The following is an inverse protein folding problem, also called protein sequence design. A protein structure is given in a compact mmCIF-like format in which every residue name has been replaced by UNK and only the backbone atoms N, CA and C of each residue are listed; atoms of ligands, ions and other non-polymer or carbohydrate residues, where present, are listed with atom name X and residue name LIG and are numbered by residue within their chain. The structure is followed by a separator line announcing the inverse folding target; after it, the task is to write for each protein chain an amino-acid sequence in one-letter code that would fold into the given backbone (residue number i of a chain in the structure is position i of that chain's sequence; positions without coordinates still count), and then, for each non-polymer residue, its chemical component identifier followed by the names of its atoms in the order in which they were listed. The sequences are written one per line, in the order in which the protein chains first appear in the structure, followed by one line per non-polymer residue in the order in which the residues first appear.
data_IF_245137557016
#
_entry.id   IF_245137557016
#
_cell.length_a   1.000
_cell.length_b   1.000
_cell.length_c   1.000
_cell.angle_alpha   90.00
_cell.angle_beta   90.00
_cell.angle_gamma   90.00
#
_symmetry.space_group_name_H-M   'P 1'
#
loop_
_entity.id
_entity.type
_entity.pdbx_description
1 polymer ?
#
# COMPACT_ATOMS: atom_id res chain seq x y z
N UNK A 1 11.35 -8.86 2.00
CA UNK A 1 12.52 -9.95 2.65
C UNK A 1 12.13 -10.47 4.30
N UNK A 2 12.47 -11.42 4.92
CA UNK A 2 12.08 -12.30 6.23
C UNK A 2 13.26 -11.80 6.84
N UNK A 3 13.02 -11.52 8.27
CA UNK A 3 14.09 -11.31 9.30
C UNK A 3 14.20 -12.08 10.00
N UNK A 4 14.81 -12.18 11.38
CA UNK A 4 15.04 -13.19 12.27
C UNK A 4 13.64 -13.34 13.12
N UNK A 5 12.86 -12.76 13.18
CA UNK A 5 11.74 -12.44 14.23
C UNK A 5 10.68 -12.74 13.05
N UNK A 6 10.50 -13.40 11.56
CA UNK A 6 9.27 -14.28 11.12
C UNK A 6 8.66 -13.06 10.50
N UNK A 7 8.80 -11.71 10.76
CA UNK A 7 8.63 -10.62 10.13
C UNK A 7 8.89 -10.26 8.85
N UNK A 8 8.08 -9.56 7.43
CA UNK A 8 8.27 -9.58 6.58
C UNK A 8 8.70 -8.45 6.25
N UNK A 9 10.03 -7.56 5.75
CA UNK A 9 10.08 -5.98 5.63
C UNK A 9 9.78 -6.34 3.99
N UNK A 10 8.77 -4.96 3.80
CA UNK A 10 8.86 -4.70 2.35
C UNK A 10 8.68 -3.63 1.84
N UNK A 11 9.83 -3.38 1.01
CA UNK A 11 10.26 -2.40 0.20
C UNK A 11 9.14 -2.03 -1.16
N UNK A 12 8.56 -0.76 -1.21
CA UNK A 12 7.68 -1.36 -2.51
C UNK A 12 8.26 0.21 -2.86
N UNK A 13 8.31 -0.07 -4.46
CA UNK A 13 8.67 1.72 -5.54
C UNK A 13 8.08 0.70 -6.38
N UNK A 14 7.27 2.11 -7.19
CA UNK A 14 7.08 2.36 -8.19
C UNK A 14 6.61 3.39 -8.81
N UNK A 15 7.47 3.36 -10.51
CA UNK A 15 7.11 4.30 -11.15
C UNK A 15 6.36 4.47 -12.32
N UNK A 16 6.05 6.05 -12.81
CA UNK A 16 5.25 6.34 -13.42
C UNK A 16 3.57 5.96 -12.73
N UNK A 17 3.92 6.52 -11.37
CA UNK A 17 2.38 6.43 -10.96
C UNK A 17 2.15 7.76 -11.07
N UNK A 18 0.56 7.82 -11.53
CA UNK A 18 -0.45 8.91 -11.67
C UNK A 18 -0.64 9.68 -10.37
N UNK A 19 -1.10 11.11 -10.24
CA UNK A 19 -0.97 11.51 -8.79
C UNK A 19 -2.39 10.80 -9.00
N UNK A 20 -2.67 10.71 -7.68
CA UNK A 20 -4.10 10.50 -6.77
C UNK A 20 -5.41 10.24 -7.13
N UNK A 21 -5.38 12.25 -7.35
CA UNK A 21 -6.49 12.56 -8.01
C UNK A 21 -6.85 12.07 -9.71
N UNK A 22 -6.11 11.55 -10.23
CA UNK A 22 -5.93 11.47 -11.42
C UNK A 22 -6.78 9.35 -11.22
N UNK A 23 -6.57 8.97 -10.35
CA UNK A 23 -6.85 7.68 -10.00
C UNK A 23 -8.40 7.53 -9.57
N UNK A 24 -8.44 8.45 -8.58
CA UNK A 24 -10.18 8.72 -7.84
C UNK A 24 -10.12 10.16 -7.62
N UNK A 25 -11.18 10.85 -8.25
CA UNK A 25 -11.58 12.01 -8.21
C UNK A 25 -11.63 11.91 -6.29
N UNK A 26 -10.71 13.81 -6.33
CA UNK A 26 -11.00 13.97 -4.87
C UNK A 26 -9.60 13.53 -4.13
N UNK A 27 -9.23 12.26 -4.83
CA UNK A 27 -7.90 11.50 -3.37
C UNK A 27 -6.90 12.36 -3.55
N UNK A 28 -6.16 12.27 -2.06
CA UNK A 28 -5.37 12.94 -2.10
C UNK A 28 -3.93 12.53 -1.63
N UNK A 29 -3.82 10.91 -1.67
CA UNK A 29 -2.61 10.45 -2.07
C UNK A 29 -2.85 8.70 -1.83
N UNK A 30 -1.68 7.79 -1.53
CA UNK A 30 -2.10 6.53 -1.67
C UNK A 30 -1.75 6.13 -0.47
N UNK A 31 -2.28 4.91 -0.20
CA UNK A 31 -1.95 3.98 0.95
C UNK A 31 -1.88 2.73 0.79
N UNK A 32 -0.98 2.21 1.47
CA UNK A 32 -0.77 0.89 0.83
C UNK A 32 -1.25 0.10 2.35
N UNK A 33 -1.87 -1.49 2.37
CA UNK A 33 -2.71 -2.25 3.01
C UNK A 33 -2.65 -3.36 3.25
N UNK A 34 -2.79 -4.18 4.25
CA UNK A 34 -1.96 -5.76 4.14
C UNK A 34 -3.10 -6.25 4.75
N UNK A 35 -3.43 -7.72 4.43
CA UNK A 35 -4.28 -8.87 5.36
C UNK A 35 -3.28 -10.28 4.96
N UNK A 36 -3.64 -10.93 5.85
CA UNK A 36 -3.05 -12.15 6.33
C UNK A 36 -3.53 -12.91 5.22
N UNK A 37 -5.32 -12.82 5.16
CA UNK A 37 -5.94 -13.79 4.38
C UNK A 37 -6.79 -13.34 3.87
N UNK A 38 -8.05 -13.89 2.99
CA UNK A 38 -9.22 -13.10 2.49
C UNK A 38 -9.76 -13.21 3.45
N UNK A 39 -9.84 -14.12 4.53
CA UNK A 39 -10.72 -13.80 5.67
C UNK A 39 -10.74 -12.46 6.60
N UNK A 40 -9.72 -12.03 6.61
CA UNK A 40 -8.97 -11.53 7.86
C UNK A 40 -9.40 -9.67 6.87
N UNK A 41 -9.59 -8.63 7.40
CA UNK A 41 -9.94 -7.34 7.48
C UNK A 41 -8.30 -6.88 7.09
N UNK A 42 -8.59 -5.52 5.69
CA UNK A 42 -7.13 -4.89 5.52
C UNK A 42 -6.86 -3.80 7.03
N UNK A 43 -5.52 -4.20 6.93
CA UNK A 43 -4.83 -3.62 7.91
C UNK A 43 -4.31 -2.18 7.24
N UNK A 44 -4.00 -0.84 7.65
CA UNK A 44 -2.99 -0.37 6.77
C UNK A 44 -1.60 -0.25 7.85
N UNK A 45 -1.17 -0.30 6.44
CA UNK A 45 0.76 -0.86 6.12
C UNK A 45 1.47 0.78 6.54
N UNK A 46 1.22 1.65 5.74
CA UNK A 46 1.08 3.07 5.48
C UNK A 46 1.33 3.69 4.49
N UNK A 47 1.36 5.43 4.43
CA UNK A 47 0.72 5.95 3.10
C UNK A 47 2.28 5.99 1.91
N UNK A 48 2.09 6.26 1.08
CA UNK A 48 3.13 6.00 0.13
C UNK A 48 3.68 7.52 0.21
N UNK A 49 5.05 7.75 -0.03
CA UNK A 49 5.82 8.42 -0.47
C UNK A 49 5.41 8.66 -1.41
N UNK A 50 4.65 10.09 -2.24
CA UNK A 50 4.75 10.19 -3.68
C UNK A 50 5.34 11.46 -3.53
N UNK A 51 6.52 11.37 -4.88
CA UNK A 51 7.14 12.14 -5.36
C UNK A 51 6.22 12.02 -6.87
N UNK A 52 5.09 13.67 -6.39
CA UNK A 52 4.67 14.38 -8.08
C UNK A 52 5.73 15.02 -9.14
N UNK A 53 6.57 15.18 -9.23
CA UNK A 53 8.01 15.90 -9.98
C UNK A 53 8.17 14.69 -10.43
N UNK A 54 8.81 13.31 -10.33
CA UNK A 54 8.98 11.96 -11.14
C UNK A 54 8.43 11.26 -11.02
N UNK A 55 7.07 11.17 -10.67
CA UNK A 55 6.00 10.46 -10.56
C UNK A 55 6.54 9.00 -9.83
N UNK A 56 6.90 8.93 -8.95
CA UNK A 56 7.43 7.89 -8.47
C UNK A 56 6.79 7.42 -6.46
N UNK A 57 6.61 6.48 -6.24
CA UNK A 57 6.14 6.42 -4.98
C UNK A 57 6.95 5.29 -4.43
N UNK A 58 7.06 5.33 -2.99
CA UNK A 58 8.15 4.63 -2.24
C UNK A 58 7.43 4.30 -0.48
N UNK A 59 7.37 3.15 -0.36
CA UNK A 59 7.34 2.68 1.06
C UNK A 59 8.15 1.16 1.56
N UNK A 60 8.32 1.67 2.87
CA UNK A 60 9.53 0.78 3.43
C UNK A 60 8.55 0.65 4.55
N UNK A 61 8.30 -0.42 4.81
CA UNK A 61 7.52 -0.72 6.04
C UNK A 61 7.51 -2.57 6.47
N UNK A 62 7.40 -3.18 7.78
CA UNK A 62 7.52 -4.27 8.17
C UNK A 62 5.76 -4.87 8.80
N UNK A 63 5.56 -5.86 8.24
CA UNK A 63 4.79 -6.64 8.44
C UNK A 63 4.87 -7.57 9.42
N UNK A 64 4.06 -8.11 10.55
CA UNK A 64 4.68 -9.18 11.32
C UNK A 64 4.03 -10.30 10.71
N UNK A 65 3.56 -10.59 9.61
CA UNK A 65 3.78 -11.66 8.94
C UNK A 65 4.37 -12.36 7.66
N UNK A 66 4.44 -13.35 7.42
CA UNK A 66 5.74 -13.92 6.39
C UNK A 66 4.97 -14.11 5.22
N UNK A 67 3.51 -14.29 5.29
CA UNK A 67 2.67 -14.40 4.16
C UNK A 67 1.12 -13.53 4.42
N UNK A 68 1.31 -12.80 2.99
CA UNK A 68 0.27 -11.38 3.08
C UNK A 68 -0.33 -11.34 1.75
N UNK A 69 -1.59 -10.66 2.08
CA UNK A 69 -2.20 -9.87 0.60
C UNK A 69 -1.64 -8.81 1.07
N UNK A 70 -1.60 -8.29 -0.18
CA UNK A 70 -0.58 -6.11 -0.27
C UNK A 70 -0.95 -5.94 -1.62
N UNK A 71 -2.42 -4.77 -1.16
CA UNK A 71 -2.54 -3.87 -2.01
C UNK A 71 -2.25 -2.26 -1.74
N UNK A 72 -2.43 -1.19 -2.97
CA UNK A 72 -2.33 0.42 -2.92
C UNK A 72 -3.95 0.59 -3.38
N UNK A 73 -4.17 1.54 -2.73
CA UNK A 73 -5.64 2.49 -3.13
C UNK A 73 -5.29 3.97 -3.02
N UNK A 74 -5.67 4.58 -4.05
CA UNK A 74 -6.18 5.99 -3.81
C UNK A 74 -7.22 6.61 -2.91
N UNK A 75 -6.90 6.87 -2.13
CA UNK A 75 -7.54 7.73 -0.69
C UNK A 75 -7.79 9.26 -0.87
N UNK A 76 -8.98 9.09 -0.58
CA UNK A 76 -9.28 10.92 -0.36
C UNK A 76 -8.58 11.14 0.84
N UNK A 77 -8.77 10.39 2.10
CA UNK A 77 -7.78 10.48 3.13
C UNK A 77 -7.12 9.84 3.75
N UNK A 78 -5.73 10.14 3.81
CA UNK A 78 -4.79 8.88 3.87
C UNK A 78 -4.08 8.53 4.98
N UNK A 79 -5.49 8.72 6.04
CA UNK A 79 -5.58 8.68 7.44
C UNK A 79 -6.74 7.25 7.66
N UNK A 80 -7.20 7.08 6.63
CA UNK A 80 -8.63 6.40 6.06
C UNK A 80 -8.20 4.82 7.19
N UNK A 81 -9.04 3.84 7.84
CA UNK A 81 -9.29 2.70 8.87
C UNK A 81 -9.25 2.28 7.70
N UNK A 82 -9.85 1.70 6.53
CA UNK A 82 -10.04 0.70 5.08
C UNK A 82 -9.76 1.09 4.00
N UNK A 83 -9.55 0.54 2.76
CA UNK A 83 -9.00 0.48 1.96
C UNK A 83 -10.37 1.01 0.79
N UNK A 84 -10.41 2.14 -0.40
CA UNK A 84 -11.70 2.19 -0.91
C UNK A 84 -11.33 0.91 -2.05
N UNK A 85 -12.26 1.57 -2.91
CA UNK A 85 -12.15 0.63 -4.44
C UNK A 85 -11.43 0.83 -4.53
N UNK A 86 -10.62 1.60 -4.85
CA UNK A 86 -9.88 2.37 -6.07
C UNK A 86 -8.66 2.05 -6.05
N UNK A 87 -8.34 0.59 -6.32
CA UNK A 87 -7.27 -0.20 -5.81
C UNK A 87 -6.41 -0.15 -7.21
N UNK A 88 -4.62 0.25 -7.23
CA UNK A 88 -3.84 0.58 -8.14
C UNK A 88 -3.07 -0.60 -8.53
N UNK A 89 -3.00 -1.32 -7.28
CA UNK A 89 -1.86 -2.62 -7.18
C UNK A 89 -2.30 -3.42 -6.34
N UNK A 90 -2.03 -4.79 -6.68
CA UNK A 90 -2.20 -5.27 -5.81
C UNK A 90 -1.21 -6.85 -5.89
N UNK A 91 -1.31 -7.76 -4.68
CA UNK A 91 -0.43 -8.59 -4.97
C UNK A 91 -0.23 -9.71 -3.37
N UNK A 92 -0.15 -11.03 -4.08
CA UNK A 92 0.32 -11.96 -2.67
C UNK A 92 1.40 -12.22 -2.85
N UNK A 93 2.03 -11.49 -1.46
CA UNK A 93 3.65 -11.90 -0.64
C UNK A 93 3.58 -13.45 0.57
N UNK A 94 5.05 -13.69 -0.52
CA UNK A 94 5.35 -14.95 0.31
C UNK A 94 6.24 -15.01 1.09
#
# INVERSE_FOLDING_TARGET
MKNDQNQTQLEFHVENLAPADRVADGATGYVAWYRKNSSTAWTRFGSIKYDAGSRKGELVASAPETSFDFEVSAEKDISSASPSSDIVFSQHVN
#
